data_IF_032955164440
#
_entry.id   IF_032955164440
#
_cell.length_a   1.000
_cell.length_b   1.000
_cell.length_c   1.000
_cell.angle_alpha   90.00
_cell.angle_beta   90.00
_cell.angle_gamma   90.00
#
_symmetry.space_group_name_H-M   'P 1'
#
loop_
_entity.id
_entity.type
_entity.pdbx_description
1 polymer ?
#
# COMPACT_ATOMS: atom_id res chain seq x y z
N UNK A 1 22.08 24.18 9.90
CA UNK A 1 22.98 23.18 9.80
C UNK A 1 23.61 22.93 10.56
N UNK A 2 23.90 22.54 12.06
CA UNK A 2 24.59 22.93 13.48
C UNK A 2 26.11 23.10 12.87
N UNK A 3 26.99 22.80 12.31
CA UNK A 3 28.18 22.42 12.08
C UNK A 3 29.22 21.77 12.93
N UNK A 4 28.46 20.74 13.25
CA UNK A 4 29.10 20.13 15.01
C UNK A 4 29.82 18.54 13.71
N UNK A 5 30.92 18.48 13.87
CA UNK A 5 31.37 17.44 13.09
C UNK A 5 31.12 16.11 14.14
N UNK A 6 30.59 15.15 14.20
CA UNK A 6 30.23 14.16 14.89
C UNK A 6 30.48 12.90 14.63
N UNK A 7 30.67 12.10 14.70
CA UNK A 7 30.44 10.73 14.65
C UNK A 7 29.07 10.16 14.43
N UNK A 8 29.00 9.26 13.41
CA UNK A 8 27.50 8.84 12.80
C UNK A 8 27.37 7.75 14.01
N UNK A 9 28.41 7.40 14.81
CA UNK A 9 27.88 6.77 16.51
C UNK A 9 27.59 7.07 17.56
N UNK A 10 28.04 8.51 17.66
CA UNK A 10 27.02 9.46 18.69
C UNK A 10 25.84 10.14 18.23
N UNK A 11 25.54 10.15 16.88
CA UNK A 11 24.08 10.47 16.66
C UNK A 11 22.96 9.28 16.97
N UNK A 12 23.49 7.91 16.70
CA UNK A 12 22.84 6.92 16.83
C UNK A 12 22.69 6.74 18.30
N UNK A 13 23.47 6.67 19.42
CA UNK A 13 23.69 6.64 20.46
C UNK A 13 22.58 7.43 21.39
N UNK A 14 22.40 9.01 20.71
CA UNK A 14 22.01 10.15 20.83
C UNK A 14 20.15 10.10 20.37
N UNK A 15 20.05 9.33 19.90
CA UNK A 15 18.90 9.03 18.85
C UNK A 15 18.06 7.60 19.90
N UNK A 16 18.78 6.88 20.13
CA UNK A 16 18.22 5.82 21.01
C UNK A 16 18.26 6.36 22.59
N UNK A 17 18.87 6.88 23.01
CA UNK A 17 18.99 7.78 24.37
C UNK A 17 17.63 8.88 24.19
N UNK A 18 17.30 9.34 23.11
CA UNK A 18 16.34 9.93 23.11
C UNK A 18 14.72 8.80 22.54
N UNK A 19 14.94 7.98 22.78
CA UNK A 19 13.85 6.70 22.16
C UNK A 19 13.54 6.90 20.39
N UNK A 20 13.93 7.67 20.13
CA UNK A 20 13.85 8.02 18.51
C UNK A 20 14.26 6.93 17.52
N UNK A 21 13.30 6.40 16.92
CA UNK A 21 13.56 5.12 15.78
C UNK A 21 13.33 5.54 14.73
N UNK A 22 14.07 5.07 13.82
CA UNK A 22 13.77 4.91 12.20
C UNK A 22 12.52 4.28 11.48
N UNK A 23 11.44 4.68 10.86
CA UNK A 23 10.47 4.02 10.23
C UNK A 23 10.80 4.25 8.78
N UNK A 24 10.74 2.96 8.33
CA UNK A 24 10.52 2.81 6.58
C UNK A 24 9.33 3.62 5.99
N UNK A 25 9.39 4.08 5.22
CA UNK A 25 7.78 4.83 4.71
C UNK A 25 7.59 3.51 3.97
N UNK A 26 6.26 3.72 3.72
CA UNK A 26 5.59 2.39 2.84
C UNK A 26 5.70 2.85 1.50
N UNK A 27 6.05 2.47 0.11
CA UNK A 27 6.09 1.97 -0.86
C UNK A 27 4.84 2.41 -1.73
N UNK A 28 4.51 3.46 -1.76
CA UNK A 28 2.93 4.21 -2.20
C UNK A 28 3.11 4.37 -3.42
N UNK A 29 2.40 3.95 -4.37
CA UNK A 29 1.86 4.52 -6.05
C UNK A 29 1.63 6.05 -5.52
N UNK A 30 2.32 6.48 -6.49
CA UNK A 30 2.23 8.12 -6.79
C UNK A 30 0.42 8.23 -6.93
N UNK A 31 -0.18 8.97 -6.87
CA UNK A 31 -1.80 9.33 -7.10
C UNK A 31 -1.84 10.81 -7.50
N UNK A 32 -2.70 10.78 -8.71
CA UNK A 32 -2.54 11.99 -9.00
C UNK A 32 -3.67 12.82 -8.74
N UNK A 33 -3.49 14.03 -8.72
CA UNK A 33 -4.87 15.12 -7.98
C UNK A 33 -6.41 14.09 -8.68
N UNK A 34 -6.72 14.74 -9.77
CA UNK A 34 -7.79 13.73 -10.39
C UNK A 34 -7.96 12.42 -9.57
N UNK A 35 -7.46 11.64 -9.03
CA UNK A 35 -7.49 10.39 -8.57
C UNK A 35 -7.58 10.47 -7.18
N UNK A 36 -6.92 11.01 -6.57
CA UNK A 36 -6.96 11.63 -5.20
C UNK A 36 -8.61 11.88 -5.33
N UNK A 37 -9.30 12.62 -6.05
CA UNK A 37 -10.40 13.04 -5.68
C UNK A 37 -11.65 12.44 -6.26
N UNK A 38 -11.52 11.60 -7.47
CA UNK A 38 -12.35 10.59 -7.45
C UNK A 38 -12.34 9.45 -6.30
N UNK A 39 -11.22 9.27 -6.05
CA UNK A 39 -11.40 8.02 -4.50
C UNK A 39 -12.13 8.70 -3.17
N UNK A 40 -11.91 10.16 -3.36
CA UNK A 40 -12.64 10.77 -1.82
C UNK A 40 -13.85 10.88 -2.30
N UNK A 41 -14.68 11.08 -3.35
CA UNK A 41 -15.85 11.01 -3.78
C UNK A 41 -16.31 9.71 -3.90
N UNK A 42 -15.72 8.64 -4.36
CA UNK A 42 -16.40 7.16 -4.12
C UNK A 42 -16.14 6.89 -2.56
N UNK A 43 -15.31 7.01 -1.47
CA UNK A 43 -15.19 7.18 -0.05
C UNK A 43 -16.51 7.45 0.40
N UNK A 44 -16.61 9.35 0.20
CA UNK A 44 -17.69 9.90 0.73
C UNK A 44 -19.58 8.97 0.50
N UNK A 45 -19.52 8.28 -0.83
CA UNK A 45 -20.60 7.48 -1.11
C UNK A 45 -20.78 6.20 -0.51
N UNK A 46 -19.92 5.75 0.07
CA UNK A 46 -19.56 4.52 0.39
C UNK A 46 -19.21 4.63 1.54
N UNK A 47 -19.83 5.52 2.73
CA UNK A 47 -19.13 5.90 4.35
C UNK A 47 -20.15 5.35 4.84
N UNK A 48 -21.30 4.91 4.56
CA UNK A 48 -22.54 4.40 5.42
C UNK A 48 -23.00 3.22 5.08
N UNK A 49 -22.28 2.62 3.83
CA UNK A 49 -22.51 1.54 3.41
C UNK A 49 -22.08 0.15 4.57
N UNK A 50 -23.32 -0.89 4.93
CA UNK A 50 -23.41 -1.15 5.96
C UNK A 50 -23.22 -2.92 5.45
N UNK A 51 -22.51 -4.06 6.56
CA UNK A 51 -22.13 -4.95 5.67
C UNK A 51 -23.05 -5.95 4.89
N UNK A 52 -23.97 -5.73 5.16
CA UNK A 52 -24.67 -6.58 4.23
C UNK A 52 -25.42 -6.07 2.84
N UNK A 53 -24.88 -4.53 2.64
CA UNK A 53 -24.45 -4.12 1.42
C UNK A 53 -23.13 -4.88 0.36
N UNK A 54 -22.46 -4.82 1.71
CA UNK A 54 -21.05 -5.05 1.00
C UNK A 54 -21.14 -6.45 0.49
N UNK A 55 -21.61 -7.41 1.47
CA UNK A 55 -22.02 -8.74 1.05
C UNK A 55 -22.76 -9.20 -0.51
N UNK A 56 -23.45 -8.42 -0.77
CA UNK A 56 -24.00 -8.26 -2.27
C UNK A 56 -23.07 -7.89 -3.11
N UNK A 57 -22.03 -7.29 -3.23
CA UNK A 57 -20.98 -6.74 -4.22
C UNK A 57 -19.94 -7.71 -3.98
N UNK A 58 -20.07 -8.06 -5.75
CA UNK A 58 -19.05 -9.23 -6.20
C UNK A 58 -17.75 -8.88 -6.64
N UNK A 59 -16.44 -8.43 -6.29
CA UNK A 59 -15.37 -7.92 -6.36
C UNK A 59 -14.49 -8.98 -7.75
N UNK A 60 -14.00 -8.15 -8.37
CA UNK A 60 -13.26 -8.92 -9.60
C UNK A 60 -11.99 -8.48 -9.65
N UNK A 61 -11.22 -8.94 -9.95
CA UNK A 61 -9.78 -8.29 -10.10
C UNK A 61 -8.82 -9.46 -11.05
N UNK A 62 -8.03 -8.83 -11.78
CA UNK A 62 -6.88 -9.90 -12.55
C UNK A 62 -5.41 -9.55 -11.82
N UNK A 63 -4.92 -10.49 -12.19
CA UNK A 63 -3.18 -10.84 -11.32
C UNK A 63 -2.56 -11.45 -12.07
N UNK A 64 -1.29 -11.12 -12.55
CA UNK A 64 -0.49 -11.94 -12.91
C UNK A 64 0.01 -12.94 -12.59
N UNK A 65 -0.07 -14.20 -12.47
CA UNK A 65 0.74 -15.55 -11.83
C UNK A 65 2.07 -15.65 -12.39
N UNK A 66 3.19 -15.68 -12.20
CA UNK A 66 4.62 -15.75 -12.31
C UNK A 66 5.32 -17.27 -11.93
N UNK A 67 5.33 -17.92 -12.41
CA UNK A 67 6.39 -19.04 -12.12
C UNK A 67 7.90 -18.66 -12.08
N UNK A 68 8.81 -19.09 -11.30
CA UNK A 68 10.29 -18.78 -10.78
C UNK A 68 10.65 -18.63 -12.52
N UNK A 69 10.49 -19.47 -13.08
CA UNK A 69 10.77 -19.68 -14.87
C UNK A 69 10.36 -18.30 -15.76
N UNK A 70 9.32 -17.80 -15.34
CA UNK A 70 8.89 -16.82 -16.57
C UNK A 70 9.39 -15.07 -16.03
N UNK A 71 10.37 -15.31 -15.27
CA UNK A 71 10.51 -13.80 -14.98
C UNK A 71 11.26 -12.84 -16.05
N UNK A 72 11.11 -13.54 -17.02
CA UNK A 72 11.39 -12.54 -18.27
C UNK A 72 10.79 -12.51 -19.61
N UNK A 73 9.34 -12.71 -19.58
CA UNK A 73 8.51 -13.08 -20.75
C UNK A 73 7.38 -12.95 -20.01
N UNK A 74 6.73 -12.15 -20.37
CA UNK A 74 4.71 -11.71 -20.14
C UNK A 74 4.25 -12.82 -19.56
N UNK A 75 4.33 -12.89 -18.15
CA UNK A 75 3.22 -13.43 -17.84
C UNK A 75 1.46 -13.54 -18.27
N UNK A 76 0.92 -14.69 -18.26
CA UNK A 76 -0.88 -14.81 -18.79
C UNK A 76 -1.85 -14.50 -17.68
N UNK A 77 -2.82 -13.47 -18.37
CA UNK A 77 -3.80 -13.30 -17.19
C UNK A 77 -4.70 -14.27 -17.29
N UNK A 78 -4.98 -14.49 -15.82
CA UNK A 78 -5.77 -15.55 -15.25
C UNK A 78 -7.01 -14.68 -14.63
N UNK A 79 -8.44 -14.57 -15.09
CA UNK A 79 -9.52 -13.71 -14.47
C UNK A 79 -10.23 -15.07 -13.18
N UNK A 80 -10.13 -14.37 -11.73
CA UNK A 80 -10.23 -14.87 -11.02
C UNK A 80 -11.98 -14.59 -10.07
N UNK A 81 -12.55 -14.89 -10.46
CA UNK A 81 -14.08 -14.80 -9.26
C UNK A 81 -13.95 -15.28 -7.89
N UNK A 82 -14.01 -14.12 -7.44
CA UNK A 82 -13.99 -15.11 -5.97
C UNK A 82 -14.71 -15.05 -5.64
N UNK A 83 -15.18 -16.65 -5.19
CA UNK A 83 -16.73 -17.19 -4.00
C UNK A 83 -16.28 -16.89 -2.76
N UNK A 84 -16.98 -15.81 -2.07
CA UNK A 84 -17.31 -15.26 -0.62
C UNK A 84 -17.60 -16.78 0.39
N UNK A 85 -16.63 -17.63 1.12
CA UNK A 85 -16.66 -17.94 1.97
C UNK A 85 -16.88 -17.61 3.40
N UNK A 86 -18.04 -17.35 4.10
CA UNK A 86 -18.28 -17.37 5.93
C UNK A 86 -19.22 -18.19 5.68
#
# INVERSE_FOLDING_TARGET
MLGLDVSAHLIRSRLHEADIKGRMAAQKTQVEAKHRDKRMDFASVVEDLTADKWRAVAFSDEAAFCTRWGQQKWCGVLVNAGKNKF
#
